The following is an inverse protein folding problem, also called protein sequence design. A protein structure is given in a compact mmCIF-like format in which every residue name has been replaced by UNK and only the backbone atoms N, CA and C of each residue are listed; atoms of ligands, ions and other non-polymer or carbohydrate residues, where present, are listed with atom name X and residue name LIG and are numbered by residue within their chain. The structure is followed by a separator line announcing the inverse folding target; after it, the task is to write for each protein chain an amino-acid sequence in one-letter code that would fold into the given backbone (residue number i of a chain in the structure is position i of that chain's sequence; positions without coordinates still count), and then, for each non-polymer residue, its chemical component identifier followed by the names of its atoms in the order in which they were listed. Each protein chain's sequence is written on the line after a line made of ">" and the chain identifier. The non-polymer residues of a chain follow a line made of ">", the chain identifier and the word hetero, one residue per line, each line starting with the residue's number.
data_IF_784427600145
#
_entry.id   IF_784427600145
#
_cell.length_a   1.000
_cell.length_b   1.000
_cell.length_c   1.000
_cell.angle_alpha   90.00
_cell.angle_beta   90.00
_cell.angle_gamma   90.00
#
_symmetry.space_group_name_H-M   'P 1'
#
loop_
_entity.id
_entity.type
_entity.pdbx_description
1 polymer ?
#
# COMPACT_ATOMS: atom_id res chain seq x y z
N UNK A 1 -6.60 10.09 -15.17
CA UNK A 1 -5.86 10.68 -14.53
C UNK A 1 -6.26 9.93 -13.02
N UNK A 2 -4.82 8.25 -13.00
CA UNK A 2 -5.80 7.35 -12.13
C UNK A 2 -4.61 7.27 -10.57
N UNK A 3 -6.28 7.50 -9.88
CA UNK A 3 -5.25 7.17 -8.22
C UNK A 3 -4.86 6.26 -7.60
N UNK A 4 -4.37 6.60 -6.58
CA UNK A 4 -4.16 5.52 -5.90
C UNK A 4 -5.31 4.72 -4.82
N UNK A 5 -5.55 3.51 -4.48
CA UNK A 5 -6.43 3.13 -3.39
C UNK A 5 -6.08 3.27 -2.01
N UNK A 6 -4.85 3.16 -2.13
CA UNK A 6 -4.37 3.28 -0.99
C UNK A 6 -2.68 3.85 -0.76
N UNK A 7 -2.27 4.38 -0.04
CA UNK A 7 -1.11 4.98 0.38
C UNK A 7 -0.49 5.25 1.46
N UNK A 8 0.54 4.09 1.98
CA UNK A 8 1.29 4.24 3.15
C UNK A 8 2.13 4.96 3.24
N UNK A 9 2.65 5.29 4.31
CA UNK A 9 3.68 6.70 4.56
C UNK A 9 4.10 5.72 5.90
N UNK A 10 5.74 5.25 5.38
CA UNK A 10 6.63 5.30 6.03
C UNK A 10 7.02 3.57 5.61
N UNK A 11 7.85 2.56 5.86
CA UNK A 11 8.15 1.83 5.42
C UNK A 11 8.66 0.62 6.22
N UNK A 12 8.48 0.79 7.62
CA UNK A 12 8.94 -0.24 8.62
C UNK A 12 8.16 -0.40 8.70
N UNK A 13 8.11 -2.12 9.76
CA UNK A 13 7.92 -3.37 9.60
C UNK A 13 6.11 -3.80 9.72
N UNK A 14 5.25 -2.97 10.42
CA UNK A 14 4.13 -2.04 10.22
C UNK A 14 3.73 -2.23 8.75
N UNK A 15 4.57 -0.86 7.85
CA UNK A 15 4.38 -0.33 6.68
C UNK A 15 4.16 -0.94 5.47
N UNK A 16 5.32 -1.99 5.61
CA UNK A 16 5.77 -2.76 4.60
C UNK A 16 4.74 -3.87 4.17
N UNK A 17 4.13 -4.16 5.70
CA UNK A 17 3.39 -5.54 5.66
C UNK A 17 2.11 -5.35 5.18
N UNK A 18 1.57 -3.86 5.32
CA UNK A 18 0.27 -3.28 5.27
C UNK A 18 0.41 -2.90 3.64
N UNK A 19 1.17 -2.58 3.02
CA UNK A 19 1.36 -2.37 1.55
C UNK A 19 0.88 -3.45 1.03
N UNK A 20 2.09 -4.62 1.30
CA UNK A 20 2.17 -5.79 0.47
C UNK A 20 0.06 -6.34 0.71
N UNK A 21 -0.50 -6.33 2.15
CA UNK A 21 -1.65 -6.68 2.07
C UNK A 21 -2.63 -6.08 0.67
N UNK A 22 -2.65 -4.90 1.26
CA UNK A 22 -3.35 -4.05 0.94
C UNK A 22 -3.00 -4.58 -1.12
N UNK A 23 -1.61 -4.75 -1.86
CA UNK A 23 -1.53 -5.00 -2.93
C UNK A 23 -1.96 -6.76 -3.60
N UNK A 24 -1.46 -7.44 -2.75
CA UNK A 24 -2.52 -9.02 -2.51
C UNK A 24 -4.07 -8.63 -2.63
N UNK A 25 -4.56 -7.63 -1.84
CA UNK A 25 -6.22 -7.40 -1.77
C UNK A 25 -6.38 -6.83 -3.25
N UNK A 26 -5.38 -6.71 -4.15
CA UNK A 26 -5.70 -5.79 -5.66
C UNK A 26 -6.07 -4.54 -5.21
N UNK A 27 -5.54 -3.76 -4.26
CA UNK A 27 -5.79 -2.18 -4.29
C UNK A 27 -4.13 -1.88 -4.72
N UNK A 28 -4.27 -0.85 -5.95
CA UNK A 28 -3.14 0.38 -6.45
C UNK A 28 -3.01 1.03 -4.98
N UNK A 29 -1.50 0.66 -4.50
CA UNK A 29 -0.62 0.65 -3.40
C UNK A 29 -0.11 1.42 -3.92
N UNK A 30 0.45 2.78 -3.00
CA UNK A 30 1.93 3.83 -3.23
C UNK A 30 2.43 3.05 -1.47
N UNK A 31 3.85 2.60 -1.60
CA UNK A 31 3.87 2.79 -0.26
C UNK A 31 5.12 4.13 0.26
#
# INVERSE_FOLDING_TARGET
>A
MGGYDVVVIGAGPGGYVAAIRAAHLGMKTAL
#
